data_IF_603395088878
#
_entry.id   IF_603395088878
#
_cell.length_a   1.000
_cell.length_b   1.000
_cell.length_c   1.000
_cell.angle_alpha   90.00
_cell.angle_beta   90.00
_cell.angle_gamma   90.00
#
_symmetry.space_group_name_H-M   'P 1'
#
loop_
_entity.id
_entity.type
_entity.pdbx_description
1 polymer ?
#
# COMPACT_ATOMS: atom_id res chain seq x y z
N UNK A 1 25.99 2.96 25.23
CA UNK A 1 25.93 3.49 24.29
C UNK A 1 27.15 3.16 23.41
N UNK A 2 26.47 1.53 22.63
CA UNK A 2 27.39 0.30 22.31
C UNK A 2 27.21 0.47 20.93
N UNK A 3 28.88 -0.13 20.36
CA UNK A 3 29.56 0.09 19.04
C UNK A 3 28.35 -0.65 18.20
N UNK A 4 28.02 -1.64 18.94
CA UNK A 4 26.99 -2.06 17.44
C UNK A 4 25.98 -1.36 17.06
N UNK A 5 25.75 -0.04 17.17
CA UNK A 5 24.68 1.32 16.91
C UNK A 5 25.05 1.26 15.49
N UNK A 6 26.27 1.44 15.95
CA UNK A 6 27.11 2.31 14.44
C UNK A 6 27.07 1.00 13.21
N UNK A 7 27.08 -0.36 13.35
CA UNK A 7 27.46 -1.29 11.98
C UNK A 7 25.94 -1.17 11.42
N UNK A 8 25.04 -1.02 12.13
CA UNK A 8 23.06 -1.01 11.42
C UNK A 8 23.37 0.44 10.30
N UNK A 9 23.86 1.51 11.08
CA UNK A 9 23.60 2.39 10.24
C UNK A 9 25.04 2.45 9.16
N UNK A 10 25.92 2.22 9.09
CA UNK A 10 26.87 1.99 8.21
C UNK A 10 26.22 1.25 6.92
N UNK A 11 26.06 0.00 7.04
CA UNK A 11 26.08 -0.71 6.26
C UNK A 11 24.61 -0.76 5.20
N UNK A 12 23.87 -0.04 5.48
CA UNK A 12 22.59 0.13 4.39
C UNK A 12 22.86 1.81 3.76
N UNK A 13 23.37 2.16 4.15
CA UNK A 13 24.03 4.04 3.77
C UNK A 13 25.23 4.52 2.91
N UNK A 14 26.26 3.75 3.50
CA UNK A 14 27.64 4.01 2.72
C UNK A 14 28.10 2.78 1.91
N UNK A 15 28.02 3.14 0.94
CA UNK A 15 28.15 2.60 -0.37
C UNK A 15 28.48 3.16 -1.53
N UNK A 16 28.69 4.48 -0.72
CA UNK A 16 29.85 5.75 -1.80
C UNK A 16 29.67 7.06 -1.10
N UNK A 17 30.98 7.04 -0.49
CA UNK A 17 31.14 8.28 0.31
C UNK A 17 32.67 8.16 -0.91
N UNK A 18 32.57 9.83 -0.79
CA UNK A 18 34.05 10.30 -1.96
C UNK A 18 33.67 11.66 -2.51
N UNK A 19 33.38 12.85 -2.31
CA UNK A 19 33.26 13.96 -2.77
C UNK A 19 32.33 15.13 -2.65
N UNK A 20 33.00 16.25 -2.31
CA UNK A 20 32.17 17.19 -2.73
C UNK A 20 31.29 17.43 -3.38
N UNK A 21 30.19 18.50 -3.90
CA UNK A 21 29.42 18.89 -4.95
C UNK A 21 29.55 19.27 -6.02
N UNK A 22 29.78 18.99 -7.24
CA UNK A 22 30.39 19.50 -8.61
C UNK A 22 28.46 19.59 -8.97
N UNK A 23 28.12 20.91 -8.93
CA UNK A 23 26.85 21.21 -9.37
C UNK A 23 27.29 21.80 -11.21
N UNK A 24 27.75 20.58 -11.48
CA UNK A 24 28.38 20.58 -13.41
C UNK A 24 27.79 19.26 -13.51
N UNK A 25 26.70 19.46 -14.42
CA UNK A 25 25.92 18.75 -15.64
C UNK A 25 25.13 17.44 -14.91
N UNK A 26 24.09 17.91 -14.89
CA UNK A 26 22.96 16.21 -14.51
C UNK A 26 23.06 15.71 -15.62
N UNK A 27 23.81 14.25 -15.77
CA UNK A 27 23.02 13.83 -16.08
C UNK A 27 22.54 12.14 -15.29
N UNK A 28 21.99 12.50 -14.62
CA UNK A 28 21.40 11.44 -12.90
C UNK A 28 20.87 10.49 -14.08
N UNK A 29 21.56 9.19 -14.62
CA UNK A 29 20.83 8.29 -15.49
C UNK A 29 19.77 7.64 -14.78
N UNK A 30 18.47 8.24 -15.47
CA UNK A 30 16.67 8.10 -15.37
C UNK A 30 16.81 6.76 -15.85
N UNK A 31 17.62 5.91 -16.60
CA UNK A 31 17.81 4.81 -16.86
C UNK A 31 17.56 3.47 -15.41
N UNK A 32 18.10 3.83 -14.25
CA UNK A 32 17.65 3.30 -13.13
C UNK A 32 16.64 2.67 -12.40
N UNK A 33 15.78 3.98 -12.25
CA UNK A 33 14.34 4.05 -11.65
C UNK A 33 13.43 4.22 -12.47
N UNK A 34 13.52 5.09 -13.69
CA UNK A 34 12.11 4.95 -14.64
C UNK A 34 12.86 3.90 -15.75
N UNK A 35 11.56 3.45 -16.55
CA UNK A 35 11.41 2.83 -17.53
C UNK A 35 10.09 3.32 -18.50
N UNK A 36 10.04 3.49 -19.68
CA UNK A 36 9.20 3.95 -20.50
C UNK A 36 8.30 2.05 -20.59
N UNK A 37 6.68 1.97 -20.85
CA UNK A 37 5.80 1.18 -20.74
C UNK A 37 6.12 0.35 -21.80
N UNK A 38 6.32 -0.95 -21.61
CA UNK A 38 6.18 -1.77 -22.87
C UNK A 38 5.89 -2.73 -22.87
N UNK A 39 5.84 -3.58 -23.69
CA UNK A 39 4.61 -4.68 -24.16
C UNK A 39 4.70 -5.74 -23.27
N UNK A 40 6.15 -6.22 -22.66
CA UNK A 40 6.59 -7.20 -22.14
C UNK A 40 5.89 -6.91 -20.24
N UNK A 41 6.13 -5.30 -19.77
CA UNK A 41 5.93 -4.93 -18.81
C UNK A 41 4.45 -5.25 -18.87
N UNK A 42 3.42 -4.51 -19.64
CA UNK A 42 2.34 -4.69 -19.75
C UNK A 42 1.53 -5.88 -19.42
N UNK A 43 2.21 -6.69 -20.35
CA UNK A 43 1.31 -7.86 -20.34
C UNK A 43 1.39 -9.05 -18.97
N UNK A 44 2.84 -9.38 -18.45
CA UNK A 44 3.31 -9.27 -17.45
C UNK A 44 2.24 -8.88 -15.72
N UNK A 45 2.19 -7.18 -15.94
CA UNK A 45 1.88 -6.83 -15.11
C UNK A 45 0.29 -6.41 -14.66
N UNK A 46 -0.15 -6.43 -16.13
CA UNK A 46 -1.07 -5.54 -16.52
C UNK A 46 -2.10 -6.74 -17.36
N UNK A 47 -1.94 -7.71 -17.37
CA UNK A 47 -2.87 -9.21 -18.41
C UNK A 47 -4.28 -8.13 -18.45
N UNK A 48 -5.17 -7.52 -17.78
CA UNK A 48 -6.10 -7.62 -18.23
C UNK A 48 -6.48 -6.18 -19.40
N UNK A 49 -5.11 -5.49 -19.52
CA UNK A 49 -4.95 -4.55 -20.09
C UNK A 49 -5.72 -3.17 -19.63
N UNK A 50 -5.53 -3.30 -18.12
CA UNK A 50 -5.99 -2.11 -17.04
C UNK A 50 -5.42 -2.51 -15.98
N UNK A 51 -5.13 -1.14 -15.32
CA UNK A 51 -4.76 -1.18 -14.12
C UNK A 51 -6.20 -1.54 -12.72
N UNK A 52 -6.95 -0.78 -12.72
CA UNK A 52 -7.98 -1.38 -12.27
C UNK A 52 -8.72 -2.75 -12.38
N UNK A 53 -8.49 -3.14 -13.36
CA UNK A 53 -8.97 -4.87 -13.83
C UNK A 53 -8.04 -5.52 -13.05
N UNK A 54 -6.61 -5.28 -13.39
CA UNK A 54 -5.98 -6.11 -12.91
C UNK A 54 -5.81 -5.80 -11.32
N UNK A 55 -6.54 -4.92 -10.34
CA UNK A 55 -6.52 -4.38 -9.02
C UNK A 55 -8.09 -5.61 -8.45
N UNK A 56 -8.95 -5.40 -9.43
CA UNK A 56 -10.11 -6.49 -9.00
C UNK A 56 -9.84 -7.71 -9.39
N UNK A 57 -9.11 -8.02 -10.50
CA UNK A 57 -8.83 -9.81 -10.85
C UNK A 57 -7.98 -10.51 -9.18
N UNK A 58 -7.12 -9.08 -9.45
CA UNK A 58 -6.18 -9.97 -8.11
C UNK A 58 -7.25 -10.37 -6.53
N UNK A 59 -7.61 -8.86 -6.06
CA UNK A 59 -8.32 -9.07 -5.50
C UNK A 59 -9.58 -9.87 -4.99
N UNK A 60 -10.10 -10.58 -5.91
CA UNK A 60 -11.27 -11.34 -6.23
C UNK A 60 -10.06 -12.62 -5.90
N UNK A 61 -8.90 -13.12 -6.75
CA UNK A 61 -8.34 -14.35 -6.14
C UNK A 61 -7.50 -14.07 -4.95
N UNK A 62 -7.36 -13.21 -4.67
CA UNK A 62 -6.79 -13.47 -2.90
C UNK A 62 -7.73 -13.64 -1.90
N UNK A 63 -9.20 -13.21 -2.38
CA UNK A 63 -10.80 -13.34 -1.80
C UNK A 63 -10.84 -14.33 -1.68
N UNK A 64 -10.85 -15.17 -3.23
CA UNK A 64 -11.28 -16.82 -2.94
C UNK A 64 -10.53 -17.66 -2.16
N UNK A 65 -8.78 -17.15 -1.92
CA UNK A 65 -8.00 -18.18 -1.50
C UNK A 65 -8.71 -17.96 0.05
N UNK A 66 -9.04 -16.82 0.74
CA UNK A 66 -8.85 -16.79 1.95
C UNK A 66 -10.61 -17.41 2.33
N UNK A 67 -11.36 -17.63 1.40
CA UNK A 67 -12.47 -18.01 1.41
C UNK A 67 -12.48 -19.52 1.65
N UNK A 68 -11.61 -19.94 0.86
CA UNK A 68 -11.66 -21.50 0.68
C UNK A 68 -11.04 -21.75 2.08
N UNK A 69 -10.11 -21.41 3.19
CA UNK A 69 -9.67 -21.80 4.24
C UNK A 69 -10.34 -20.72 5.11
N UNK A 70 -11.12 -19.91 5.40
CA UNK A 70 -12.27 -19.71 6.12
C UNK A 70 -13.29 -20.60 6.11
N UNK A 71 -13.79 -21.51 4.75
CA UNK A 71 -14.66 -22.43 4.44
C UNK A 71 -14.16 -23.84 5.46
N UNK A 72 -12.95 -23.99 5.51
CA UNK A 72 -12.43 -25.46 6.20
C UNK A 72 -12.40 -25.13 7.49
N UNK A 73 -11.83 -23.61 8.10
CA UNK A 73 -11.98 -23.31 9.36
C UNK A 73 -13.36 -23.49 10.37
N UNK A 74 -14.58 -23.24 9.12
CA UNK A 74 -15.39 -22.85 9.83
C UNK A 74 -16.71 -24.36 9.51
N UNK A 75 -16.00 -25.30 8.69
CA UNK A 75 -16.31 -26.49 8.97
C UNK A 75 -15.77 -27.44 10.31
N UNK A 76 -14.59 -26.76 10.51
CA UNK A 76 -13.79 -27.20 11.69
C UNK A 76 -14.27 -27.01 13.07
N UNK A 77 -14.80 -25.56 13.14
CA UNK A 77 -15.27 -24.77 14.35
C UNK A 77 -17.17 -25.45 14.60
N UNK A 78 -17.64 -25.62 13.70
CA UNK A 78 -18.80 -26.62 13.67
C UNK A 78 -18.65 -27.62 14.08
N UNK A 79 -17.87 -28.60 13.82
CA UNK A 79 -17.29 -30.07 14.29
C UNK A 79 -16.94 -29.98 15.85
N UNK A 80 -16.06 -28.73 15.94
CA UNK A 80 -15.82 -28.58 17.59
C UNK A 80 -17.44 -28.13 18.54
N UNK A 81 -18.15 -27.30 17.58
CA UNK A 81 -19.43 -26.72 18.83
C UNK A 81 -20.23 -28.06 18.60
N UNK A 82 -20.31 -28.89 17.71
CA UNK A 82 -21.52 -30.24 17.82
C UNK A 82 -20.76 -30.93 19.15
N UNK A 83 -19.65 -31.41 19.32
CA UNK A 83 -19.20 -32.09 20.10
C UNK A 83 -18.12 -31.53 21.32
N UNK A 84 -18.70 -30.13 21.14
CA UNK A 84 -18.53 -29.82 22.70
C UNK A 84 -20.12 -30.05 23.37
N UNK A 85 -21.42 -29.46 22.19
CA UNK A 85 -22.10 -29.73 22.51
C UNK A 85 -22.94 -30.87 23.59
N UNK A 86 -22.74 -31.83 22.70
CA UNK A 86 -22.48 -33.52 22.97
C UNK A 86 -21.55 -32.85 24.47
N UNK A 87 -20.61 -33.10 24.18
CA UNK A 87 -20.16 -33.28 25.94
C UNK A 87 -20.64 -32.76 27.05
N UNK A 88 -20.68 -31.64 26.80
CA UNK A 88 -22.02 -30.76 27.68
C UNK A 88 -23.43 -31.22 28.33
N UNK A 89 -23.55 -32.19 27.03
CA UNK A 89 -24.89 -33.14 27.85
C UNK A 89 -24.85 -34.18 28.13
N UNK A 90 -23.95 -35.12 28.01
CA UNK A 90 -23.43 -36.00 28.54
C UNK A 90 -22.89 -35.44 30.34
N UNK A 91 -21.94 -34.47 30.29
CA UNK A 91 -21.56 -34.31 31.91
C UNK A 91 -23.01 -33.82 32.43
N UNK A 92 -24.40 -32.77 31.57
CA UNK A 92 -25.30 -32.77 32.46
C UNK A 92 -26.01 -33.68 32.90
N UNK A 93 -26.01 -34.66 32.45
CA UNK A 93 -26.80 -35.98 32.41
C UNK A 93 -26.00 -36.60 34.03
N UNK A 94 -24.78 -36.64 33.93
CA UNK A 94 -23.98 -36.75 35.10
C UNK A 94 -23.92 -36.08 36.30
N UNK A 95 -24.79 -35.05 36.55
CA UNK A 95 -24.47 -33.80 37.56
C UNK A 95 -23.84 -33.14 38.10
N UNK A 96 -22.64 -33.50 37.72
CA UNK A 96 -22.08 -32.77 37.68
C UNK A 96 -21.77 -30.87 37.26
N UNK A 97 -22.11 -30.01 38.55
CA UNK A 97 -22.34 -28.48 37.78
C UNK A 97 -21.35 -27.71 37.66
N UNK A 98 -19.76 -27.86 38.55
CA UNK A 98 -18.95 -27.45 38.09
C UNK A 98 -18.35 -27.72 36.63
N UNK A 99 -18.20 -28.95 35.99
CA UNK A 99 -17.97 -29.43 35.05
C UNK A 99 -18.61 -28.51 33.80
N UNK A 100 -20.28 -28.63 33.71
CA UNK A 100 -21.19 -28.19 33.21
C UNK A 100 -20.69 -26.97 32.96
N UNK A 101 -20.16 -26.18 33.92
CA UNK A 101 -19.98 -24.58 33.56
C UNK A 101 -19.11 -24.35 32.26
N UNK A 102 -17.77 -25.61 32.38
CA UNK A 102 -16.46 -25.17 31.81
C UNK A 102 -16.80 -25.86 30.50
N UNK A 103 -18.41 -26.67 30.18
CA UNK A 103 -18.80 -27.42 29.16
C UNK A 103 -19.44 -25.88 28.34
N UNK A 104 -20.02 -25.19 28.72
CA UNK A 104 -20.92 -24.25 28.31
C UNK A 104 -19.91 -22.77 27.57
N UNK A 105 -18.28 -22.73 28.51
CA UNK A 105 -17.75 -22.20 28.04
C UNK A 105 -17.15 -22.04 26.50
N UNK A 106 -16.91 -23.45 26.32
CA UNK A 106 -16.30 -24.18 25.35
C UNK A 106 -17.64 -23.85 24.23
N UNK A 107 -18.81 -24.19 24.60
CA UNK A 107 -19.71 -24.07 23.22
C UNK A 107 -19.67 -22.52 23.36
N UNK A 108 -19.69 -21.88 23.69
CA UNK A 108 -19.85 -20.18 23.87
C UNK A 108 -18.52 -19.71 22.77
N UNK A 109 -17.22 -20.28 23.52
CA UNK A 109 -16.04 -19.91 22.28
C UNK A 109 -16.55 -20.46 20.97
N UNK A 110 -17.08 -21.80 20.56
CA UNK A 110 -17.20 -21.95 19.04
C UNK A 110 -18.26 -21.00 18.41
N UNK A 111 -19.27 -21.06 19.08
CA UNK A 111 -20.55 -19.88 18.67
C UNK A 111 -19.85 -18.48 18.28
N UNK A 112 -18.88 -18.08 19.38
CA UNK A 112 -18.39 -16.95 18.42
C UNK A 112 -17.43 -16.91 17.42
N UNK A 113 -16.94 -18.22 17.77
CA UNK A 113 -15.47 -18.55 16.23
C UNK A 113 -16.83 -18.53 14.76
N UNK A 114 -17.89 -19.06 14.73
CA UNK A 114 -18.39 -19.51 13.90
C UNK A 114 -18.89 -17.86 13.80
N UNK A 115 -19.48 -16.91 14.37
CA UNK A 115 -19.77 -16.22 14.01
C UNK A 115 -18.53 -15.19 13.49
N UNK A 116 -17.76 -14.64 13.55
CA UNK A 116 -16.33 -14.07 13.41
C UNK A 116 -16.07 -14.20 11.97
N UNK A 117 -16.10 -15.89 12.02
CA UNK A 117 -15.96 -16.27 10.50
C UNK A 117 -16.64 -16.19 9.55
N UNK A 118 -18.06 -16.38 9.82
CA UNK A 118 -19.01 -15.79 9.42
C UNK A 118 -19.23 -14.40 8.95
N UNK A 119 -19.11 -13.56 9.42
CA UNK A 119 -19.05 -12.02 8.99
C UNK A 119 -17.31 -12.14 7.97
N UNK A 120 -16.78 -12.30 8.67
CA UNK A 120 -15.22 -12.09 7.89
C UNK A 120 -15.43 -12.98 6.09
N UNK A 121 -16.18 -13.84 6.20
CA UNK A 121 -16.65 -14.43 5.27
C UNK A 121 -17.72 -13.99 4.25
N UNK A 122 -18.65 -13.29 4.81
CA UNK A 122 -19.70 -11.99 4.39
C UNK A 122 -18.85 -10.96 3.64
N UNK A 123 -17.86 -10.35 4.38
CA UNK A 123 -16.80 -9.24 3.55
C UNK A 123 -16.36 -9.95 2.35
N UNK A 124 -15.27 -11.21 2.59
CA UNK A 124 -14.72 -11.42 1.68
C UNK A 124 -15.45 -11.77 0.44
N UNK A 125 -17.05 -12.65 0.62
CA UNK A 125 -17.50 -12.67 -0.70
C UNK A 125 -18.30 -10.84 -0.99
N UNK A 126 -18.24 -10.12 -0.46
CA UNK A 126 -18.82 -8.94 -0.73
C UNK A 126 -17.94 -8.25 -1.56
N UNK A 127 -16.73 -8.30 -1.41
CA UNK A 127 -15.44 -7.78 -1.59
C UNK A 127 -15.06 -8.67 -3.14
N UNK A 128 -15.53 -9.82 -3.34
CA UNK A 128 -15.26 -10.35 -4.44
C UNK A 128 -16.31 -10.33 -5.71
N UNK A 129 -17.41 -9.61 -5.44
CA UNK A 129 -18.78 -9.13 -6.25
C UNK A 129 -18.20 -7.47 -6.63
N UNK A 130 -16.91 -6.92 -6.28
CA UNK A 130 -16.75 -5.64 -6.78
C UNK A 130 -16.29 -6.02 -8.41
N UNK A 131 -16.50 -4.89 -8.95
CA UNK A 131 -16.14 -4.92 -10.14
C UNK A 131 -14.97 -3.99 -10.76
N UNK A 132 -14.57 -3.78 -11.97
CA UNK A 132 -13.40 -2.85 -12.64
C UNK A 132 -14.20 -1.69 -11.92
N UNK A 133 -15.48 -0.98 -12.20
CA UNK A 133 -15.90 0.05 -11.96
C UNK A 133 -16.21 0.59 -10.90
N UNK A 134 -16.05 -0.56 -9.90
CA UNK A 134 -16.30 0.24 -8.18
C UNK A 134 -14.92 0.09 -7.56
N UNK A 135 -14.03 -0.39 -8.59
CA UNK A 135 -12.41 0.59 -7.80
C UNK A 135 -12.35 2.03 -8.61
N UNK A 136 -12.64 2.45 -10.33
CA UNK A 136 -12.99 3.31 -10.89
C UNK A 136 -13.47 4.07 -9.71
N UNK A 137 -14.49 3.97 -9.54
CA UNK A 137 -15.50 5.24 -8.23
C UNK A 137 -15.11 5.56 -7.06
N UNK A 138 -14.19 4.48 -6.88
CA UNK A 138 -13.49 4.82 -5.40
C UNK A 138 -11.74 5.16 -5.41
N UNK A 139 -11.66 5.35 -6.77
CA UNK A 139 -10.05 6.07 -6.70
C UNK A 139 -10.65 7.16 -7.10
N UNK A 140 -11.46 7.72 -8.12
CA UNK A 140 -12.50 8.51 -8.58
C UNK A 140 -12.80 9.45 -7.29
N UNK A 141 -13.27 9.22 -6.05
CA UNK A 141 -13.53 9.77 -4.37
C UNK A 141 -12.70 10.11 -3.48
N UNK A 142 -11.35 9.11 -4.15
CA UNK A 142 -10.65 9.60 -3.25
C UNK A 142 -9.58 10.43 -3.95
N UNK A 143 -9.58 10.20 -5.19
CA UNK A 143 -8.80 11.48 -5.72
C UNK A 143 -9.84 12.74 -6.13
N UNK A 144 -10.86 12.92 -5.79
CA UNK A 144 -11.79 14.04 -6.06
C UNK A 144 -11.47 13.89 -7.12
N UNK A 145 -11.67 13.20 -8.43
CA UNK A 145 -11.51 13.31 -9.51
C UNK A 145 -13.19 12.70 -10.40
N UNK A 146 -13.68 13.10 -11.95
CA UNK A 146 -14.47 12.43 -12.29
C UNK A 146 -14.53 10.88 -12.74
N UNK A 147 -15.10 9.74 -12.61
CA UNK A 147 -14.92 8.56 -13.16
C UNK A 147 -14.67 8.41 -14.82
N UNK A 148 -14.50 9.44 -15.31
CA UNK A 148 -14.45 9.89 -16.97
C UNK A 148 -12.94 10.50 -17.14
N UNK A 149 -12.45 10.70 -16.01
CA UNK A 149 -10.62 11.14 -15.90
C UNK A 149 -9.81 9.97 -15.08
N UNK A 150 -10.64 8.99 -14.30
CA UNK A 150 -9.67 7.93 -14.09
C UNK A 150 -9.72 6.83 -15.05
N UNK A 151 -10.66 6.81 -16.15
CA UNK A 151 -10.90 5.91 -16.85
C UNK A 151 -9.72 6.53 -18.27
N UNK A 152 -9.41 7.77 -18.39
CA UNK A 152 -9.04 8.41 -19.37
C UNK A 152 -7.20 7.69 -18.84
N UNK A 153 -7.14 8.08 -17.55
CA UNK A 153 -5.51 7.48 -16.76
C UNK A 153 -5.84 6.14 -16.70
N UNK A 154 -6.71 5.23 -16.68
CA UNK A 154 -6.49 3.76 -16.92
C UNK A 154 -6.27 2.92 -18.78
N UNK A 155 -7.00 4.60 -19.01
CA UNK A 155 -6.78 3.84 -20.92
C UNK A 155 -4.73 4.58 -21.18
N UNK A 156 -4.07 5.64 -20.51
CA UNK A 156 -2.73 6.33 -20.61
C UNK A 156 -1.99 4.98 -19.91
N UNK A 157 -2.35 4.46 -18.69
CA UNK A 157 -1.39 3.72 -18.09
C UNK A 157 -0.92 2.80 -18.80
N UNK A 158 -0.95 2.01 -20.11
CA UNK A 158 -0.73 1.39 -21.15
C UNK A 158 0.34 2.15 -22.40
N UNK A 159 0.02 3.38 -22.01
CA UNK A 159 0.80 3.80 -23.54
C UNK A 159 2.08 3.94 -23.34
N UNK A 160 2.71 3.96 -24.31
CA UNK A 160 4.30 3.42 -24.59
C UNK A 160 5.40 4.77 -24.10
N UNK A 161 4.12 5.71 -23.75
CA UNK A 161 5.15 7.21 -23.14
C UNK A 161 4.97 7.22 -21.62
N UNK A 162 4.29 6.05 -20.98
CA UNK A 162 4.32 5.99 -19.78
C UNK A 162 4.91 5.89 -18.89
N UNK A 163 5.74 6.49 -18.12
CA UNK A 163 6.97 5.69 -17.30
C UNK A 163 6.15 5.09 -15.76
N UNK A 164 6.80 3.88 -16.10
CA UNK A 164 6.79 3.03 -14.73
C UNK A 164 8.16 3.79 -13.80
N UNK A 165 7.24 3.97 -12.77
CA UNK A 165 8.08 4.80 -11.27
C UNK A 165 8.86 3.18 -10.41
N UNK A 166 9.65 3.50 -10.59
CA UNK A 166 10.46 2.20 -9.33
C UNK A 166 10.81 2.83 -8.31
N UNK A 167 9.80 3.41 -7.56
CA UNK A 167 9.84 4.17 -6.32
C UNK A 167 10.72 3.66 -5.11
N UNK A 168 10.12 1.69 -4.70
CA UNK A 168 10.64 1.13 -3.50
C UNK A 168 11.51 0.38 -4.04
N UNK A 169 12.33 0.06 -2.86
CA UNK A 169 13.76 -0.50 -2.51
C UNK A 169 13.35 -2.08 -2.00
N UNK A 170 14.24 -2.89 -1.85
CA UNK A 170 14.57 -4.22 -0.76
C UNK A 170 13.29 -4.42 -0.62
N UNK A 171 13.38 -5.16 1.28
CA UNK A 171 12.57 -5.60 1.72
C UNK A 171 10.75 -4.97 2.05
N UNK A 172 10.66 -3.38 1.77
CA UNK A 172 9.31 -2.95 1.64
C UNK A 172 8.56 -3.57 0.71
N UNK A 173 9.48 -3.71 -0.48
CA UNK A 173 8.86 -4.38 -1.99
C UNK A 173 8.55 -5.96 -1.66
N UNK A 174 8.91 -6.51 -0.54
CA UNK A 174 8.57 -8.07 -0.74
C UNK A 174 7.40 -7.98 0.57
N UNK A 175 7.59 -6.83 1.19
CA UNK A 175 6.08 -6.89 2.74
C UNK A 175 5.09 -5.93 2.14
N UNK A 176 5.60 -5.38 1.00
CA UNK A 176 4.13 -4.45 0.35
C UNK A 176 2.98 -5.52 0.07
N UNK A 177 1.82 -5.62 0.54
CA UNK A 177 0.53 -6.28 0.08
C UNK A 177 -0.20 -5.51 -1.28
N UNK A 178 0.51 -3.96 -1.52
CA UNK A 178 0.22 -3.79 -2.58
C UNK A 178 -0.15 -4.58 -4.04
N UNK A 179 -1.36 -4.25 -4.55
CA UNK A 179 -1.79 -5.18 -5.79
C UNK A 179 -0.62 -5.04 -7.16
N UNK A 180 -0.06 -3.30 -6.95
CA UNK A 180 0.79 -2.97 -8.31
C UNK A 180 1.27 -2.43 -7.10
N UNK A 181 2.76 -2.58 -7.53
CA UNK A 181 4.38 -2.33 -6.86
C UNK A 181 5.17 -1.15 -7.06
N UNK A 182 4.74 -0.82 -8.72
CA UNK A 182 5.62 0.17 -9.08
C UNK A 182 4.24 1.48 -9.22
N UNK A 183 4.91 2.75 -9.10
CA UNK A 183 3.57 3.97 -9.71
C UNK A 183 3.91 4.10 -11.39
N UNK A 184 2.62 4.88 -11.64
CA UNK A 184 2.98 5.38 -13.22
C UNK A 184 3.18 6.81 -13.34
N UNK A 185 3.44 7.41 -14.36
CA UNK A 185 3.90 8.62 -14.50
C UNK A 185 3.05 8.76 -16.09
N UNK A 186 2.06 8.88 -16.47
CA UNK A 186 1.41 9.13 -18.20
C UNK A 186 1.49 10.39 -18.28
N UNK A 187 1.15 10.66 -19.15
CA UNK A 187 1.15 11.96 -19.77
C UNK A 187 0.68 13.23 -18.99
N UNK A 188 -0.81 12.71 -18.81
CA UNK A 188 -1.68 13.55 -17.88
C UNK A 188 -1.84 13.49 -16.33
N UNK A 189 -1.28 12.06 -16.07
CA UNK A 189 -1.81 11.81 -14.39
C UNK A 189 -0.54 11.08 -14.03
N UNK A 190 -0.30 11.40 -12.77
CA UNK A 190 0.39 10.05 -11.52
C UNK A 190 -0.02 9.66 -11.00
N UNK A 191 0.21 8.40 -10.41
CA UNK A 191 -0.39 7.26 -9.47
C UNK A 191 0.67 6.58 -8.52
N UNK A 192 0.98 6.48 -7.35
CA UNK A 192 2.24 6.16 -7.19
C UNK A 192 1.92 4.42 -6.41
N UNK A 193 0.62 3.98 -6.95
CA UNK A 193 -0.08 2.79 -6.58
C UNK A 193 -0.19 2.67 -4.76
N UNK A 194 -0.38 3.49 -4.14
CA UNK A 194 -0.74 3.22 -2.53
C UNK A 194 -1.99 2.79 -2.58
N UNK A 195 -2.65 2.58 -1.56
CA UNK A 195 -3.71 1.54 -1.12
C UNK A 195 -4.83 2.33 -1.51
N UNK A 196 -5.03 3.87 -1.64
CA UNK A 196 -6.13 4.55 -1.99
C UNK A 196 -6.00 4.48 -3.26
N UNK A 197 -5.39 4.23 -4.07
CA UNK A 197 -5.30 3.95 -5.57
C UNK A 197 -5.41 5.72 -6.04
N UNK A 198 -4.83 6.42 -5.61
CA UNK A 198 -5.33 7.68 -5.78
C UNK A 198 -4.48 8.01 -7.40
N UNK A 199 -5.24 8.72 -8.06
CA UNK A 199 -4.96 9.53 -9.78
C UNK A 199 -4.68 11.12 -9.48
N UNK A 200 -3.78 11.80 -9.26
CA UNK A 200 -3.31 12.69 -9.59
C UNK A 200 -2.89 13.42 -10.92
N UNK A 201 -3.39 14.74 -11.48
CA UNK A 201 -3.59 15.33 -12.40
C UNK A 201 -1.80 16.06 -12.22
N UNK A 202 -1.11 15.34 -13.45
CA UNK A 202 0.36 16.05 -13.54
C UNK A 202 -0.12 17.66 -13.32
N UNK A 203 -0.58 18.80 -13.76
CA UNK A 203 -0.82 19.95 -14.39
C UNK A 203 -1.43 20.23 -12.34
N UNK A 204 -2.41 19.79 -11.98
CA UNK A 204 -2.41 19.90 -10.99
C UNK A 204 -1.54 19.77 -9.46
N UNK A 205 -0.85 19.32 -9.49
CA UNK A 205 0.13 18.96 -8.51
C UNK A 205 1.07 20.17 -8.24
N UNK A 206 0.97 20.18 -6.89
CA UNK A 206 1.53 21.38 -5.93
C UNK A 206 2.90 21.25 -5.79
N UNK A 207 2.61 19.99 -5.07
CA UNK A 207 4.44 19.53 -4.54
C UNK A 207 4.82 18.51 -4.52
N UNK A 208 6.19 17.59 -4.44
CA UNK A 208 6.30 16.70 -4.43
C UNK A 208 7.73 16.65 -3.36
N UNK A 209 7.02 16.10 -2.05
CA UNK A 209 7.95 16.16 -1.18
C UNK A 209 8.32 15.17 -0.14
N UNK A 210 9.60 15.06 0.03
CA UNK A 210 10.49 13.67 1.04
C UNK A 210 9.29 13.75 2.38
N UNK A 211 9.32 12.83 3.16
CA UNK A 211 8.39 12.33 4.81
C UNK A 211 9.28 11.66 4.99
N UNK A 212 9.45 11.68 6.15
CA UNK A 212 9.84 10.77 7.55
C UNK A 212 8.57 9.93 8.61
N UNK A 213 8.59 8.35 8.24
CA UNK A 213 7.56 8.52 8.99
C UNK A 213 8.06 6.94 9.96
N UNK A 214 7.44 6.60 10.63
CA UNK A 214 7.93 5.42 11.55
C UNK A 214 6.72 4.14 11.88
N UNK A 215 7.19 3.08 11.88
CA UNK A 215 6.57 1.86 11.75
C UNK A 215 7.24 0.81 12.95
N UNK A 216 6.40 0.31 13.84
CA UNK A 216 7.41 -0.69 14.95
C UNK A 216 6.87 -1.87 14.49
N UNK A 217 8.20 -2.61 14.07
CA UNK A 217 8.57 -3.85 14.25
C UNK A 217 8.67 -4.71 15.46
N UNK A 218 7.69 -5.53 15.96
CA UNK A 218 7.55 -6.42 17.00
C UNK A 218 8.50 -7.55 16.57
N UNK A 219 9.93 -7.74 17.43
CA UNK A 219 10.51 -9.10 17.08
C UNK A 219 10.82 -9.64 18.16
N UNK A 220 9.83 -10.84 18.40
CA UNK A 220 9.35 -11.28 19.78
C UNK A 220 9.62 -10.32 21.19
N UNK A 221 10.37 -10.25 21.94
CA UNK A 221 9.57 -9.28 22.98
C UNK A 221 10.12 -8.45 23.05
N UNK A 222 10.88 -7.65 21.64
CA UNK A 222 11.79 -5.99 21.60
C UNK A 222 10.98 -5.51 20.28
N UNK A 223 9.55 -4.16 20.47
CA UNK A 223 9.23 -3.64 19.83
C UNK A 223 10.81 -2.47 19.15
N UNK A 224 10.81 -2.86 17.65
CA UNK A 224 12.06 -1.62 17.23
C UNK A 224 11.09 -0.18 16.48
N UNK A 225 11.20 0.82 16.43
CA UNK A 225 11.27 1.63 15.79
C UNK A 225 11.94 2.04 14.49
N UNK A 226 11.25 2.16 13.44
CA UNK A 226 11.91 1.77 11.82
C UNK A 226 11.88 3.07 11.45
N UNK A 227 12.70 3.80 10.91
CA UNK A 227 12.25 5.66 10.37
C UNK A 227 12.02 5.13 8.70
N UNK A 228 11.29 5.42 8.27
CA UNK A 228 11.16 5.14 6.31
C UNK A 228 11.09 5.99 5.74
N UNK A 229 11.79 6.29 4.89
CA UNK A 229 11.07 7.61 4.00
C UNK A 229 10.70 7.33 2.59
N UNK A 230 9.34 8.63 2.82
CA UNK A 230 8.57 8.29 1.67
C UNK A 230 8.47 9.67 0.64
N UNK A 231 8.08 9.20 -0.42
CA UNK A 231 7.55 10.84 -1.16
C UNK A 231 6.48 10.49 -1.24
N UNK A 232 5.70 12.29 -1.11
CA UNK A 232 4.69 12.60 -0.83
C UNK A 232 4.21 13.67 -2.06
N UNK A 233 2.93 13.28 -2.72
CA UNK A 233 2.17 13.93 -3.51
C UNK A 233 1.29 14.97 -3.35
N UNK A 234 1.30 16.31 -3.63
CA UNK A 234 0.11 16.71 -3.03
C UNK A 234 -0.58 17.55 -4.12
N UNK A 235 -1.76 17.25 -4.20
CA UNK A 235 -2.70 18.14 -5.45
C UNK A 235 -3.37 19.60 -4.79
N UNK A 236 -3.68 20.29 -5.56
CA UNK A 236 -4.38 21.53 -5.47
C UNK A 236 -5.65 20.97 -5.02
N UNK A 237 -6.61 20.32 -4.95
CA UNK A 237 -7.43 19.81 -4.47
C UNK A 237 -6.88 19.15 -3.28
N UNK A 238 -6.28 19.09 -2.23
CA UNK A 238 -5.91 18.75 -1.36
C UNK A 238 -5.63 16.80 -1.25
N UNK A 239 -5.10 16.45 -1.90
CA UNK A 239 -5.78 15.15 -2.35
C UNK A 239 -3.83 14.64 -2.17
N UNK A 240 -3.69 13.51 -1.52
CA UNK A 240 -2.18 13.27 -1.31
C UNK A 240 -1.97 12.11 -1.57
N UNK A 241 -1.01 11.33 -2.53
CA UNK A 241 -0.62 10.04 -2.43
C UNK A 241 0.99 10.05 -2.22
N UNK A 242 1.39 8.51 -1.32
CA UNK A 242 2.55 8.45 -0.63
C UNK A 242 2.92 7.22 -0.85
N UNK A 243 4.16 7.25 -1.04
CA UNK A 243 4.98 5.85 -2.03
C UNK A 243 6.37 5.54 -0.74
N UNK A 244 7.07 4.98 -0.11
CA UNK A 244 8.05 4.65 0.41
C UNK A 244 9.29 4.51 -0.99
N UNK A 245 9.97 5.46 -0.50
CA UNK A 245 11.22 5.75 -1.81
C UNK A 245 12.40 5.69 -1.35
N UNK A 246 13.55 5.35 -2.19
CA UNK A 246 15.12 5.84 -2.20
C UNK A 246 14.73 7.23 -2.03
N UNK A 247 15.98 8.30 -1.29
CA UNK A 247 16.35 9.47 -1.71
C UNK A 247 16.62 9.69 -2.99
N UNK A 248 17.72 8.64 -3.71
CA UNK A 248 17.57 8.77 -4.91
C UNK A 248 16.54 8.70 -6.43
N UNK A 249 15.68 7.51 -6.32
CA UNK A 249 14.45 7.38 -6.94
C UNK A 249 13.58 8.48 -6.92
N UNK A 250 13.65 9.33 -4.96
CA UNK A 250 12.43 10.27 -4.94
C UNK A 250 13.15 11.71 -5.83
N UNK A 251 14.82 11.92 -5.55
CA UNK A 251 15.20 13.21 -5.67
C UNK A 251 15.00 13.36 -7.58
N UNK A 252 14.86 11.46 -8.39
CA UNK A 252 14.93 11.74 -9.74
C UNK A 252 13.42 11.66 -10.44
N UNK A 253 12.00 11.81 -9.33
CA UNK A 253 10.91 11.81 -9.61
C UNK A 253 10.56 13.38 -9.32
N UNK A 254 11.36 14.07 -8.32
CA UNK A 254 11.22 15.68 -7.98
C UNK A 254 11.92 16.25 -9.38
N UNK A 255 12.48 15.92 -9.43
CA UNK A 255 13.40 16.53 -11.13
C UNK A 255 12.59 16.04 -12.39
N UNK A 256 12.12 14.80 -12.45
CA UNK A 256 11.49 14.58 -13.79
C UNK A 256 9.60 15.65 -13.97
N UNK A 257 8.97 15.74 -12.64
CA UNK A 257 8.16 16.23 -12.05
C UNK A 257 8.52 17.75 -12.28
N UNK A 258 9.36 18.27 -12.08
CA UNK A 258 9.88 20.01 -12.33
C UNK A 258 10.07 20.44 -13.29
N UNK A 259 10.82 19.26 -14.57
CA UNK A 259 10.68 19.36 -15.51
C UNK A 259 9.23 19.22 -16.76
N UNK A 260 8.19 18.52 -16.08
CA UNK A 260 6.98 18.72 -16.73
C UNK A 260 5.90 19.57 -15.74
N UNK A 261 6.24 20.32 -14.77
CA UNK A 261 5.46 21.46 -13.88
C UNK A 261 6.86 22.05 -13.25
N UNK A 262 7.07 23.12 -13.55
CA UNK A 262 8.18 23.92 -13.04
C UNK A 262 7.87 24.40 -11.51
N UNK A 263 6.66 24.72 -11.61
CA UNK A 263 6.09 25.50 -10.23
C UNK A 263 5.96 24.43 -9.01
N UNK A 264 6.00 22.75 -8.87
CA UNK A 264 5.69 21.99 -8.27
C UNK A 264 7.05 22.45 -7.27
N UNK A 265 6.54 22.78 -5.79
CA UNK A 265 7.44 22.49 -4.58
C UNK A 265 7.67 21.70 -4.13
N UNK A 266 9.49 21.24 -4.00
CA UNK A 266 10.11 20.17 -3.56
C UNK A 266 10.70 20.05 -2.62
N UNK A 267 10.24 21.43 -1.50
CA UNK A 267 10.81 21.42 -0.79
C UNK A 267 12.15 21.27 -0.72
N UNK A 268 12.97 22.05 -1.75
CA UNK A 268 14.57 22.04 -1.83
C UNK A 268 15.08 20.63 -1.89
N UNK A 269 13.73 19.47 -2.05
CA UNK A 269 14.51 17.97 -1.55
C UNK A 269 15.03 17.70 -0.22
N UNK A 270 14.69 18.64 0.81
CA UNK A 270 15.09 18.72 1.78
C UNK A 270 13.85 17.77 2.79
N UNK A 271 13.90 16.98 3.57
CA UNK A 271 12.71 15.54 4.36
C UNK A 271 12.18 16.14 5.28
N UNK A 272 10.80 16.46 5.59
CA UNK A 272 9.81 16.68 6.12
C UNK A 272 9.95 15.68 7.57
N UNK A 273 10.11 15.85 8.97
CA UNK A 273 10.23 15.38 10.02
C UNK A 273 9.23 15.13 10.24
N UNK A 274 8.87 14.00 11.09
CA UNK A 274 7.27 13.69 11.64
C UNK A 274 6.57 14.08 12.15
N UNK A 275 5.61 14.19 11.46
CA UNK A 275 4.49 14.79 11.96
C UNK A 275 4.28 16.25 11.43
N UNK A 276 5.55 16.96 10.37
CA UNK A 276 5.46 18.49 9.69
C UNK A 276 4.69 18.30 8.64
N UNK A 277 4.04 17.01 8.04
CA UNK A 277 3.50 17.14 6.45
C UNK A 277 2.04 17.93 6.58
N UNK A 278 1.27 17.91 7.78
CA UNK A 278 0.03 18.97 7.87
C UNK A 278 0.41 20.09 7.49
N UNK A 279 1.26 20.72 7.97
CA UNK A 279 1.34 21.90 8.55
C UNK A 279 2.36 22.40 6.71
N UNK A 280 2.70 21.84 6.60
CA UNK A 280 3.30 21.62 5.07
C UNK A 280 2.54 22.21 4.28
N UNK A 281 1.55 20.86 3.92
CA UNK A 281 0.08 21.05 3.05
C UNK A 281 -0.44 22.04 3.43
N UNK A 282 -1.05 22.67 4.31
CA UNK A 282 -1.59 24.34 4.61
C UNK A 282 -1.01 24.84 4.01
N UNK A 283 0.53 25.28 3.92
CA UNK A 283 1.23 26.40 3.19
C UNK A 283 1.12 26.00 1.97
N UNK A 284 1.48 24.58 1.78
CA UNK A 284 1.01 24.69 -0.21
C UNK A 284 0.08 25.07 -0.65
N UNK A 285 -1.22 24.61 0.19
CA UNK A 285 -2.70 24.74 -0.43
C UNK A 285 -3.04 25.86 -0.10
N UNK A 286 -2.30 26.93 0.34
CA UNK A 286 -2.79 28.38 0.77
C UNK A 286 -2.15 29.24 -0.31
N UNK A 287 -0.96 28.80 -1.17
CA UNK A 287 -0.42 29.66 -2.43
C UNK A 287 -0.79 29.37 -3.68
#
# INVERSE_FOLDING_TARGET
MDKEEKVCYHKIYLGSAGGEPDYGGININMAGFFQQMNEGYAQKHFPTGSVFGNVAKTLKRNSFVLLIAAGFMLTGCLAGLVWSIRRTLEVAAEGDKDVLGIGIGFCVFWVVLVLLLGVSSYFGIRNMTKKREDYIRASAKYSKLPESEIEDFDRQALASDTYILKLTAGLDRILSNATNKDGLLTRDYIYLAGPAQAVIRVKDLKACCFNDYTYYVNTGKRSKKIHCLAVTLISSNGVTDTSDTTEKAGRALMALLKERNETIDTNDGMVLPEGALSAYMKKILAS
#
